data_IF_678659910086
#
_entry.id   IF_678659910086
#
_cell.length_a   1.000
_cell.length_b   1.000
_cell.length_c   1.000
_cell.angle_alpha   90.00
_cell.angle_beta   90.00
_cell.angle_gamma   90.00
#
_symmetry.space_group_name_H-M   'P 1'
#
loop_
_entity.id
_entity.type
_entity.pdbx_description
1 polymer ?
#
# COMPACT_ATOMS: atom_id res chain seq x y z
N UNK A 1 8.93 22.94 -9.50
CA UNK A 1 9.40 21.66 -9.49
C UNK A 1 10.97 21.18 -8.78
N UNK A 2 10.84 20.64 -7.65
CA UNK A 2 11.84 20.20 -6.84
C UNK A 2 13.27 18.74 -8.06
N UNK A 3 14.41 19.72 -8.45
CA UNK A 3 15.02 19.23 -9.19
C UNK A 3 15.74 17.45 -8.24
N UNK A 4 15.61 16.88 -8.81
CA UNK A 4 16.76 15.71 -7.87
C UNK A 4 18.05 15.18 -8.70
N UNK A 5 19.20 14.91 -8.34
CA UNK A 5 19.95 14.90 -8.84
C UNK A 5 20.56 13.55 -8.09
N UNK A 6 20.85 12.57 -8.63
CA UNK A 6 21.29 11.05 -8.23
C UNK A 6 22.30 11.08 -9.03
N UNK A 7 23.58 10.97 -8.21
CA UNK A 7 25.22 10.40 -8.57
C UNK A 7 24.90 8.99 -8.98
N UNK A 8 25.24 8.19 -9.93
CA UNK A 8 25.92 6.60 -9.98
C UNK A 8 27.07 6.63 -10.40
N UNK A 9 27.58 5.93 -10.00
CA UNK A 9 28.73 5.15 -9.92
C UNK A 9 28.81 4.15 -11.49
N UNK A 10 30.36 4.34 -12.62
CA UNK A 10 30.21 3.10 -13.71
C UNK A 10 29.68 1.59 -13.05
N UNK A 11 30.35 1.37 -12.19
CA UNK A 11 29.78 -0.36 -11.38
C UNK A 11 28.18 -0.24 -11.37
N UNK A 12 27.72 0.64 -10.71
CA UNK A 12 26.03 0.90 -10.50
C UNK A 12 25.31 0.30 -11.98
N UNK A 13 26.28 1.52 -12.89
CA UNK A 13 25.35 1.65 -14.39
C UNK A 13 25.56 -0.14 -15.04
N UNK A 14 26.86 -0.13 -14.77
CA UNK A 14 27.16 -1.96 -15.40
C UNK A 14 26.13 -3.16 -14.75
N UNK A 15 25.80 -3.04 -13.45
CA UNK A 15 25.10 -3.55 -12.47
C UNK A 15 23.31 -4.04 -13.38
N UNK A 16 22.85 -2.63 -13.43
CA UNK A 16 21.78 -2.11 -14.02
C UNK A 16 21.89 -2.87 -15.76
N UNK A 17 22.56 -3.25 -16.03
CA UNK A 17 22.62 -3.89 -17.39
C UNK A 17 23.20 -5.41 -17.56
N UNK A 18 23.42 -5.83 -16.55
CA UNK A 18 23.78 -7.18 -15.91
C UNK A 18 22.41 -8.15 -15.61
N UNK A 19 22.62 -9.67 -15.51
CA UNK A 19 21.26 -10.37 -15.38
C UNK A 19 20.63 -10.29 -14.33
N UNK A 20 21.89 -9.88 -13.38
CA UNK A 20 21.36 -9.67 -12.06
C UNK A 20 20.95 -8.15 -11.63
N UNK A 21 19.92 -7.24 -12.77
CA UNK A 21 19.50 -6.20 -12.53
C UNK A 21 18.50 -5.76 -11.03
N UNK A 22 18.10 -7.00 -10.55
CA UNK A 22 17.13 -6.43 -9.61
C UNK A 22 17.73 -6.08 -8.40
N UNK A 23 19.01 -6.45 -8.35
CA UNK A 23 19.78 -5.61 -6.96
C UNK A 23 20.19 -4.52 -6.98
N UNK A 24 20.51 -4.45 -8.02
CA UNK A 24 21.34 -2.60 -8.77
C UNK A 24 19.95 -1.53 -8.84
N UNK A 25 18.43 -2.34 -9.50
CA UNK A 25 17.56 -1.54 -9.08
C UNK A 25 16.46 -1.43 -7.99
N UNK A 26 16.83 -2.13 -7.19
CA UNK A 26 16.64 -2.21 -5.82
C UNK A 26 17.38 -0.54 -5.18
N UNK A 27 18.55 -0.96 -5.16
CA UNK A 27 19.30 -0.16 -4.73
C UNK A 27 19.54 1.25 -5.24
N UNK A 28 19.16 1.34 -6.93
CA UNK A 28 18.83 2.77 -7.34
C UNK A 28 17.31 3.36 -6.78
N UNK A 29 16.33 2.42 -6.40
CA UNK A 29 15.09 2.64 -6.03
C UNK A 29 15.18 3.46 -4.33
N UNK A 30 16.34 2.39 -3.67
CA UNK A 30 16.67 3.09 -2.31
C UNK A 30 17.40 4.41 -2.22
N UNK A 31 18.17 4.93 -2.96
CA UNK A 31 18.98 5.89 -3.32
C UNK A 31 18.01 6.80 -3.31
N UNK A 32 17.07 6.62 -4.29
CA UNK A 32 16.07 8.15 -5.15
C UNK A 32 15.34 8.45 -3.97
N UNK A 33 14.14 7.52 -3.44
CA UNK A 33 13.77 7.61 -2.04
C UNK A 33 14.21 8.53 -1.23
N UNK A 34 15.62 7.89 -0.76
CA UNK A 34 16.21 8.46 0.65
C UNK A 34 16.63 9.91 -0.12
N UNK A 35 16.92 9.97 -1.16
CA UNK A 35 16.97 11.57 -1.28
C UNK A 35 15.77 12.74 -1.43
N UNK A 36 14.50 11.52 -2.28
CA UNK A 36 13.27 12.56 -1.87
C UNK A 36 12.90 12.79 -0.47
N UNK A 37 13.05 11.94 0.69
CA UNK A 37 12.85 12.25 2.04
C UNK A 37 13.65 13.05 2.59
N UNK A 38 15.28 13.21 2.01
CA UNK A 38 15.87 14.22 2.57
C UNK A 38 15.57 15.93 2.48
N UNK A 39 15.28 15.45 0.79
CA UNK A 39 14.62 16.94 -0.01
C UNK A 39 13.23 17.59 0.84
N UNK A 40 12.28 16.76 1.41
CA UNK A 40 11.01 17.16 1.52
C UNK A 40 11.46 17.40 3.23
N UNK A 41 12.35 16.57 3.90
CA UNK A 41 12.76 17.36 4.99
C UNK A 41 13.13 18.64 4.96
N UNK A 42 14.25 18.76 4.03
CA UNK A 42 15.18 19.96 4.06
C UNK A 42 13.64 21.58 3.81
N UNK A 43 12.69 21.11 2.55
CA UNK A 43 11.74 21.55 2.25
C UNK A 43 10.74 22.25 3.73
N UNK A 44 10.53 21.16 4.60
CA UNK A 44 9.45 21.05 5.46
C UNK A 44 10.02 21.79 6.85
N UNK A 45 11.36 21.86 7.04
CA UNK A 45 12.21 22.86 8.08
C UNK A 45 12.79 24.12 7.82
N UNK A 46 12.96 24.40 6.70
CA UNK A 46 13.13 25.40 5.17
C UNK A 46 14.76 25.70 6.18
N UNK A 47 15.54 24.50 6.16
CA UNK A 47 16.70 25.02 6.53
C UNK A 47 17.55 23.58 5.49
N UNK A 48 18.92 23.62 5.59
CA UNK A 48 19.43 22.81 4.73
C UNK A 48 20.42 22.35 6.08
N UNK A 49 21.06 21.20 6.23
CA UNK A 49 21.95 20.70 6.92
C UNK A 49 22.72 21.27 7.53
N UNK A 50 22.90 21.52 9.68
CA UNK A 50 23.91 22.38 9.70
C UNK A 50 23.45 24.05 9.26
N UNK A 51 22.84 24.52 8.65
CA UNK A 51 22.02 25.37 8.42
C UNK A 51 21.53 26.33 9.26
N UNK A 52 22.25 27.70 9.77
CA UNK A 52 21.30 28.31 11.19
C UNK A 52 20.05 29.38 10.27
N UNK A 53 19.15 29.25 10.48
CA UNK A 53 18.29 30.46 9.35
C UNK A 53 16.70 30.91 10.45
N UNK A 54 16.78 31.79 10.32
CA UNK A 54 15.31 32.33 11.31
C UNK A 54 14.49 31.67 10.40
N UNK A 55 14.50 31.51 9.62
CA UNK A 55 13.45 30.92 8.51
C UNK A 55 12.75 29.36 9.34
N UNK A 56 13.62 28.82 9.68
CA UNK A 56 14.03 27.42 10.45
C UNK A 56 12.76 26.92 11.59
N UNK A 57 12.05 25.89 10.83
CA UNK A 57 10.74 25.77 11.34
C UNK A 57 10.99 25.09 12.76
N UNK A 58 12.08 23.90 12.51
CA UNK A 58 12.11 23.11 13.36
C UNK A 58 13.78 21.80 13.47
N UNK A 59 13.94 21.11 14.13
CA UNK A 59 15.30 21.07 14.17
C UNK A 59 15.09 19.31 13.72
N UNK A 60 16.05 19.03 13.03
CA UNK A 60 16.30 17.12 12.86
C UNK A 60 16.37 16.80 13.99
N UNK A 61 16.21 15.26 14.03
CA UNK A 61 16.32 14.77 15.50
C UNK A 61 16.53 13.09 14.80
N UNK A 62 17.77 13.12 14.01
CA UNK A 62 17.97 11.87 13.40
C UNK A 62 17.26 11.64 12.18
N UNK A 63 17.93 10.02 12.22
CA UNK A 63 16.69 9.29 10.99
C UNK A 63 16.54 8.02 11.94
N UNK A 64 15.45 7.23 11.40
CA UNK A 64 15.28 5.79 11.66
C UNK A 64 14.99 5.23 10.01
N UNK A 65 15.38 3.99 10.80
CA UNK A 65 14.92 2.99 9.04
C UNK A 65 13.65 2.47 9.05
N UNK A 66 13.29 2.22 7.89
CA UNK A 66 11.65 2.16 8.40
C UNK A 66 11.67 0.91 6.45
N UNK A 67 10.89 -0.14 6.92
CA UNK A 67 11.16 -1.12 5.87
C UNK A 67 9.91 -1.19 4.85
N UNK A 68 9.92 -0.91 3.45
CA UNK A 68 8.85 -0.41 2.29
C UNK A 68 8.65 -2.36 1.91
N UNK A 69 7.56 -2.32 1.45
CA UNK A 69 7.87 -3.43 0.56
C UNK A 69 7.19 -3.64 -0.79
N UNK A 70 7.80 -3.59 -1.72
CA UNK A 70 7.94 -3.23 -3.45
C UNK A 70 7.68 -4.39 -4.01
N UNK A 71 7.24 -4.24 -5.44
CA UNK A 71 7.21 -5.57 -6.39
C UNK A 71 8.27 -5.92 -6.91
N UNK A 72 9.36 -5.25 -6.51
CA UNK A 72 11.21 -5.85 -6.71
C UNK A 72 11.82 -6.39 -5.14
N UNK A 73 10.74 -6.35 -4.28
CA UNK A 73 11.50 -6.78 -2.72
C UNK A 73 11.22 -5.98 -2.13
N UNK A 74 12.05 -6.13 -1.09
CA UNK A 74 11.90 -5.14 0.13
C UNK A 74 13.30 -4.43 0.32
N UNK A 75 12.64 -3.06 0.67
CA UNK A 75 13.96 -1.65 0.76
C UNK A 75 13.57 -1.08 1.91
N UNK A 76 15.07 -1.38 2.57
CA UNK A 76 14.99 -0.39 3.62
C UNK A 76 15.24 1.27 3.64
N UNK A 77 14.85 2.15 3.64
CA UNK A 77 14.59 3.57 3.73
C UNK A 77 14.76 4.31 5.03
N UNK A 78 15.83 5.50 4.97
CA UNK A 78 16.54 6.27 6.05
C UNK A 78 15.26 7.47 6.13
N UNK A 79 14.29 7.53 7.18
CA UNK A 79 13.66 8.22 6.94
C UNK A 79 13.92 9.62 7.75
N UNK A 80 13.59 10.72 7.88
CA UNK A 80 14.01 11.76 9.00
C UNK A 80 13.37 12.17 9.65
N UNK A 81 13.59 12.43 11.22
CA UNK A 81 13.06 12.38 12.23
C UNK A 81 12.92 14.18 12.19
N UNK A 82 12.17 15.12 12.78
CA UNK A 82 12.30 16.48 13.45
C UNK A 82 12.15 15.98 14.94
N UNK A 83 12.07 16.95 15.33
CA UNK A 83 11.58 17.40 17.02
C UNK A 83 10.59 17.59 17.43
N UNK A 84 10.25 18.62 16.87
CA UNK A 84 8.62 18.80 17.61
C UNK A 84 7.78 18.41 16.62
N UNK A 85 7.85 18.96 15.23
CA UNK A 85 7.20 18.55 14.16
C UNK A 85 7.03 17.17 13.45
N UNK A 86 5.81 16.41 13.32
CA UNK A 86 6.44 14.99 13.07
C UNK A 86 6.95 15.45 11.34
N UNK A 87 7.41 14.70 10.80
CA UNK A 87 8.00 14.84 9.52
C UNK A 87 6.89 13.79 8.39
N UNK A 88 6.72 14.60 7.35
CA UNK A 88 5.00 13.69 6.58
C UNK A 88 6.17 13.72 5.37
N UNK A 89 5.42 12.91 4.42
CA UNK A 89 6.00 12.74 3.02
C UNK A 89 4.99 12.06 2.16
N UNK A 90 5.34 12.41 0.93
CA UNK A 90 4.46 12.01 -0.42
C UNK A 90 4.94 10.51 -0.64
N UNK A 91 6.18 9.99 -0.59
CA UNK A 91 6.69 8.57 -1.10
C UNK A 91 5.48 7.82 -0.38
N UNK A 92 5.03 7.48 0.88
CA UNK A 92 4.33 6.42 1.70
C UNK A 92 3.59 7.27 2.45
N UNK A 93 1.83 6.31 2.59
CA UNK A 93 1.14 7.22 3.68
C UNK A 93 1.84 6.51 5.34
N UNK A 94 1.25 7.25 6.12
CA UNK A 94 1.41 7.25 7.44
C UNK A 94 1.44 5.43 7.80
N UNK A 95 2.31 4.81 8.18
CA UNK A 95 1.66 3.69 8.69
C UNK A 95 1.87 2.36 7.33
N UNK A 96 1.22 3.05 6.37
CA UNK A 96 1.92 1.90 4.89
C UNK A 96 3.25 1.46 4.81
N UNK A 97 3.36 0.35 5.05
CA UNK A 97 4.63 -0.83 4.62
C UNK A 97 4.81 -1.44 3.28
N UNK A 98 3.64 -1.26 2.39
CA UNK A 98 3.22 -1.74 1.19
C UNK A 98 3.48 -0.94 0.21
N UNK A 99 3.82 -1.08 -0.83
CA UNK A 99 3.20 -0.37 -2.29
C UNK A 99 1.88 -0.40 -2.47
N UNK A 100 1.03 0.64 -3.45
CA UNK A 100 0.07 0.56 -3.07
C UNK A 100 -0.52 -0.49 -4.50
N UNK A 101 0.31 -1.16 -5.75
CA UNK A 101 0.01 -1.31 -6.31
C UNK A 101 -0.10 -3.16 -5.48
N UNK A 102 1.18 -3.63 -5.06
CA UNK A 102 0.86 -4.31 -3.74
C UNK A 102 -0.51 -4.63 -3.15
N UNK A 103 -0.97 -3.94 -2.71
CA UNK A 103 -2.18 -4.03 -1.94
C UNK A 103 -3.51 -4.02 -2.76
N UNK A 104 -3.37 -3.13 -4.08
CA UNK A 104 -3.99 -3.56 -4.83
C UNK A 104 -4.40 -4.86 -5.98
N UNK A 105 -3.22 -5.32 -5.68
CA UNK A 105 -2.84 -7.24 -6.06
C UNK A 105 -3.45 -7.75 -4.83
N UNK A 106 -3.34 -7.98 -3.91
CA UNK A 106 -3.89 -8.25 -3.10
C UNK A 106 -5.47 -8.48 -2.92
N UNK A 107 -6.04 -6.98 -3.09
CA UNK A 107 -7.45 -6.80 -2.68
C UNK A 107 -8.11 -7.64 -4.21
N UNK A 108 -7.58 -7.23 -5.34
CA UNK A 108 -7.90 -8.48 -6.42
C UNK A 108 -8.10 -9.71 -6.34
N UNK A 109 -6.86 -10.45 -5.68
CA UNK A 109 -7.25 -12.10 -5.50
C UNK A 109 -8.11 -12.64 -4.71
N UNK A 110 -8.35 -11.07 -3.52
CA UNK A 110 -9.25 -11.30 -2.50
C UNK A 110 -10.77 -11.36 -2.83
N UNK A 111 -10.86 -10.28 -3.60
CA UNK A 111 -12.30 -10.52 -4.92
C UNK A 111 -12.76 -11.54 -5.76
N UNK A 112 -11.55 -11.95 -5.97
CA UNK A 112 -11.97 -13.43 -6.98
C UNK A 112 -11.75 -14.33 -6.27
N UNK A 113 -11.79 -14.25 -4.89
CA UNK A 113 -11.81 -15.49 -4.02
C UNK A 113 -11.21 -16.46 -3.95
N UNK A 114 -9.22 -15.91 -3.64
CA UNK A 114 -8.16 -16.14 -3.77
C UNK A 114 -8.21 -16.77 -1.53
N UNK A 115 -7.98 -17.67 -1.37
CA UNK A 115 -8.21 -17.50 0.12
C UNK A 115 -7.34 -16.85 0.71
N UNK A 116 -7.23 -16.47 1.60
CA UNK A 116 -6.42 -15.64 2.35
C UNK A 116 -4.75 -16.04 2.75
N UNK A 117 -4.88 -17.39 2.54
CA UNK A 117 -3.42 -18.30 3.39
C UNK A 117 -2.87 -17.82 1.53
N UNK A 118 -3.60 -18.31 0.68
CA UNK A 118 -2.74 -18.47 -0.87
C UNK A 118 -2.57 -17.30 -1.40
N UNK A 119 -3.29 -16.22 -1.04
CA UNK A 119 -2.81 -14.33 -1.41
C UNK A 119 -1.70 -14.84 -0.74
N UNK A 120 -0.93 -14.72 0.74
CA UNK A 120 0.23 -14.90 1.34
C UNK A 120 1.02 -15.13 0.28
N UNK A 121 0.89 -16.54 0.20
CA UNK A 121 2.00 -17.34 -0.55
C UNK A 121 2.22 -17.27 -1.81
N UNK A 122 1.40 -16.91 -2.86
CA UNK A 122 1.85 -16.25 -4.46
C UNK A 122 2.45 -14.59 -3.75
N UNK A 123 1.76 -13.95 -3.50
CA UNK A 123 2.72 -12.65 -2.68
C UNK A 123 4.29 -12.93 -2.69
N UNK A 124 4.44 -13.98 -1.99
CA UNK A 124 5.50 -14.29 -0.98
C UNK A 124 6.14 -14.78 -2.59
N UNK A 125 5.89 -15.48 -3.01
CA UNK A 125 6.27 -16.05 -4.63
C UNK A 125 6.83 -15.20 -5.65
N UNK A 126 6.02 -14.10 -5.72
CA UNK A 126 5.80 -13.17 -6.68
C UNK A 126 7.37 -12.17 -6.07
N UNK A 127 7.14 -11.46 -5.13
CA UNK A 127 8.17 -10.16 -4.87
C UNK A 127 9.25 -10.86 -3.63
N UNK A 128 9.37 -12.17 -3.49
CA UNK A 128 10.61 -12.39 -2.60
C UNK A 128 10.06 -11.56 -1.25
N UNK A 129 9.30 -11.57 -1.14
CA UNK A 129 8.89 -10.87 0.86
C UNK A 129 7.93 -11.76 1.24
N UNK A 130 7.49 -11.68 2.22
CA UNK A 130 6.53 -12.70 3.36
C UNK A 130 5.71 -11.44 3.55
N UNK A 131 4.20 -11.55 3.29
CA UNK A 131 3.35 -11.11 4.02
C UNK A 131 2.57 -11.46 5.21
N UNK A 132 2.39 -11.37 6.22
CA UNK A 132 2.01 -11.58 7.08
C UNK A 132 0.38 -11.58 7.08
N UNK A 133 -0.41 -12.78 7.74
CA UNK A 133 -1.68 -13.17 7.16
C UNK A 133 -2.40 -11.68 7.94
N UNK A 134 -2.23 -10.54 9.04
CA UNK A 134 -3.05 -9.09 9.29
C UNK A 134 -2.70 -8.19 8.50
N UNK A 135 -1.75 -8.40 7.66
CA UNK A 135 -1.49 -7.67 6.41
C UNK A 135 -2.87 -7.60 5.37
N UNK A 136 -3.07 -9.14 5.07
CA UNK A 136 -3.97 -9.41 4.11
C UNK A 136 -5.23 -8.89 4.62
N UNK A 137 -5.43 -9.09 6.14
CA UNK A 137 -6.34 -9.28 6.36
C UNK A 137 -6.88 -7.68 7.12
N UNK A 138 -6.37 -6.87 6.99
CA UNK A 138 -5.97 -5.41 6.81
C UNK A 138 -7.00 -4.78 5.61
N UNK A 139 -6.34 -5.20 3.97
CA UNK A 139 -6.93 -5.54 3.23
C UNK A 139 -8.29 -5.59 2.86
N UNK A 140 -8.81 -6.42 3.58
CA UNK A 140 -10.22 -7.77 3.68
C UNK A 140 -11.08 -6.28 4.21
N UNK A 141 -10.35 -5.72 5.30
CA UNK A 141 -10.86 -4.83 6.19
C UNK A 141 -11.65 -3.88 5.12
N UNK A 142 -10.89 -3.16 4.91
CA UNK A 142 -10.56 -1.44 3.76
C UNK A 142 -11.70 -2.13 2.73
N UNK A 143 -11.73 -3.45 1.68
CA UNK A 143 -12.76 -3.70 1.06
C UNK A 143 -14.33 -4.05 1.95
N UNK A 144 -14.40 -4.61 3.03
CA UNK A 144 -15.38 -4.58 4.09
C UNK A 144 -16.51 -3.47 3.94
N UNK A 145 -15.95 -2.23 4.50
CA UNK A 145 -15.91 -1.19 4.46
C UNK A 145 -16.40 -0.34 3.16
N UNK A 146 -15.96 -0.36 2.25
CA UNK A 146 -16.36 0.05 1.17
C UNK A 146 -17.50 -0.98 0.34
N UNK A 147 -17.72 -2.20 0.62
CA UNK A 147 -19.02 -3.07 0.56
C UNK A 147 -20.07 -2.47 0.93
N UNK A 148 -19.68 -2.15 2.15
CA UNK A 148 -20.81 -1.77 3.05
C UNK A 148 -21.51 -0.76 3.15
N UNK A 149 -20.19 0.32 2.53
CA UNK A 149 -21.18 1.77 1.60
C UNK A 149 -21.67 1.43 0.51
N UNK A 150 -21.55 0.48 0.02
CA UNK A 150 -22.43 0.21 -1.53
C UNK A 150 -23.76 -0.55 -1.24
N UNK A 151 -23.80 -1.43 -0.42
CA UNK A 151 -24.93 -1.82 0.43
C UNK A 151 -25.73 -0.61 0.60
N UNK A 152 -25.61 -0.04 1.88
CA UNK A 152 -26.13 1.27 2.41
C UNK A 152 -26.27 1.92 2.17
N UNK A 153 -25.95 2.32 0.65
CA UNK A 153 -26.16 3.54 -0.65
C UNK A 153 -28.19 3.52 -0.70
N UNK A 154 -28.78 4.66 -0.51
CA UNK A 154 -29.40 4.89 -0.93
C UNK A 154 -29.84 4.69 -1.98
N UNK A 155 -31.11 3.95 -2.99
CA UNK A 155 -31.23 3.22 -4.22
C UNK A 155 -32.37 4.65 -4.88
N UNK A 156 -32.03 5.84 -5.18
CA UNK A 156 -32.44 6.93 -5.60
C UNK A 156 -32.82 6.60 -7.19
N UNK A 157 -34.29 6.35 -7.47
CA UNK A 157 -34.88 5.80 -8.78
C UNK A 157 -35.91 4.92 -8.72
N UNK A 158 -36.68 5.28 -9.69
CA UNK A 158 -37.85 4.18 -9.84
C UNK A 158 -37.53 2.97 -10.25
N UNK A 159 -37.65 1.57 -9.78
CA UNK A 159 -37.48 0.49 -9.98
C UNK A 159 -38.47 -0.33 -10.47
N UNK A 160 -38.65 -0.83 -11.46
CA UNK A 160 -40.45 -0.95 -11.98
C UNK A 160 -40.52 -2.51 -11.74
N UNK A 161 -38.89 -3.24 -12.18
CA UNK A 161 -38.89 -4.83 -11.37
C UNK A 161 -37.65 -4.85 -10.82
N UNK A 162 -38.11 -5.95 -9.84
CA UNK A 162 -36.84 -6.32 -8.79
C UNK A 162 -36.67 -7.72 -8.63
N UNK A 163 -35.75 -8.30 -9.21
CA UNK A 163 -35.27 -9.60 -9.22
C UNK A 163 -34.54 -10.00 -7.83
N UNK A 164 -35.12 -10.77 -7.27
CA UNK A 164 -34.35 -11.66 -5.97
C UNK A 164 -34.10 -12.70 -6.37
N UNK A 165 -32.95 -13.35 -5.96
CA UNK A 165 -32.55 -14.44 -6.44
C UNK A 165 -31.20 -14.95 -4.98
N UNK A 166 -31.48 -16.56 -4.79
CA UNK A 166 -30.69 -16.59 -3.27
C UNK A 166 -29.88 -17.87 -3.49
N UNK A 167 -28.41 -17.20 -3.51
CA UNK A 167 -27.66 -18.77 -3.31
C UNK A 167 -27.11 -19.48 -2.20
N UNK A 168 -27.38 -20.61 -2.21
CA UNK A 168 -27.00 -21.09 -0.59
C UNK A 168 -25.76 -21.86 -0.35
N UNK A 169 -25.14 -20.88 0.88
CA UNK A 169 -23.98 -21.54 1.29
C UNK A 169 -23.62 -22.54 2.59
N UNK A 170 -22.80 -23.39 2.96
CA UNK A 170 -22.95 -24.46 4.21
C UNK A 170 -21.76 -23.50 4.88
N UNK A 171 -22.25 -23.16 6.08
CA UNK A 171 -21.19 -22.00 6.73
C UNK A 171 -21.47 -22.66 8.35
N UNK A 172 -19.91 -22.51 9.15
CA UNK A 172 -20.43 -23.29 10.54
C UNK A 172 -20.76 -22.00 11.18
N UNK A 173 -21.81 -22.40 11.72
CA UNK A 173 -22.15 -21.67 12.89
C UNK A 173 -22.64 -22.25 14.13
N UNK A 174 -22.18 -21.67 15.33
CA UNK A 174 -21.93 -22.24 16.65
C UNK A 174 -21.82 -23.66 16.55
N UNK A 175 -20.65 -23.98 16.14
CA UNK A 175 -20.16 -25.54 16.32
C UNK A 175 -20.82 -26.58 15.17
N UNK A 176 -21.97 -26.22 14.31
CA UNK A 176 -22.45 -26.94 13.55
C UNK A 176 -22.41 -25.90 12.23
N UNK A 177 -22.99 -27.31 10.80
CA UNK A 177 -22.75 -27.01 9.78
C UNK A 177 -24.20 -26.68 9.09
N UNK A 178 -24.43 -25.42 8.90
CA UNK A 178 -25.63 -24.76 8.69
C UNK A 178 -25.81 -24.17 7.26
N UNK A 179 -27.41 -24.29 6.37
CA UNK A 179 -26.99 -23.64 5.23
C UNK A 179 -27.65 -22.65 5.03
N UNK A 180 -26.84 -21.16 4.61
CA UNK A 180 -27.52 -19.94 5.07
C UNK A 180 -27.60 -19.46 3.51
N UNK A 181 -28.68 -18.99 3.01
CA UNK A 181 -29.38 -18.30 2.05
C UNK A 181 -28.31 -16.76 2.00
N UNK A 182 -27.33 -16.33 0.75
CA UNK A 182 -27.33 -15.36 0.75
C UNK A 182 -28.35 -14.26 -0.93
N UNK A 183 -29.29 -13.27 -0.77
CA UNK A 183 -29.91 -12.91 -1.02
C UNK A 183 -29.41 -11.81 -2.07
N UNK A 184 -29.13 -11.58 -3.57
CA UNK A 184 -28.64 -11.15 -3.94
C UNK A 184 -30.22 -10.49 -4.84
N UNK A 185 -30.30 -9.28 -4.46
CA UNK A 185 -31.55 -8.46 -5.21
C UNK A 185 -30.67 -7.71 -6.48
N UNK A 186 -31.37 -7.65 -7.11
CA UNK A 186 -30.95 -6.69 -8.68
C UNK A 186 -32.11 -5.94 -9.15
N UNK A 187 -31.95 -4.54 -9.08
CA UNK A 187 -33.12 -3.86 -9.72
C UNK A 187 -32.47 -3.29 -10.84
N UNK A 188 -33.20 -2.98 -12.09
CA UNK A 188 -33.01 -2.69 -13.46
C UNK A 188 -33.92 -1.10 -12.88
N UNK A 189 -32.78 0.11 -13.48
CA UNK A 189 -33.77 1.11 -14.02
C UNK A 189 -34.36 1.16 -15.67
N UNK A 190 -35.02 1.33 -15.70
CA UNK A 190 -35.47 1.81 -16.96
C UNK A 190 -34.94 2.89 -17.76
N UNK A 191 -34.39 3.09 -18.64
CA UNK A 191 -33.57 4.25 -19.43
C UNK A 191 -34.91 4.37 -20.16
#
# INVERSE_FOLDING_TARGET
>A
MAQLNITLNQEEILQLLSKDHDQAFRELLRKSLNSILMAESTAQLKAEPYERSEERTDSRNGTRERDLKTRIGKITLTVPRHRNIPFKTLVFDNYSRSEAALIASMAEMVVSGVATRKVSNIMETLCGTTFSKSSVSEVCKDLIEKVNEFKDRPLTGKYPFLTVDATYFKVRDKHRIVSKAFMXGYARIMV
#
